data_IF_298032091264
#
_entry.id   IF_298032091264
#
_cell.length_a   1.000
_cell.length_b   1.000
_cell.length_c   1.000
_cell.angle_alpha   90.00
_cell.angle_beta   90.00
_cell.angle_gamma   90.00
#
_symmetry.space_group_name_H-M   'P 1'
#
loop_
_entity.id
_entity.type
_entity.pdbx_description
1 polymer ?
#
# COMPACT_ATOMS: atom_id res chain seq x y z
N UNK A 1 -20.32 -0.25 -4.39
CA UNK A 1 -20.02 -0.20 -5.99
C UNK A 1 -19.74 -1.82 -5.53
N UNK A 2 -20.07 -2.47 -7.36
CA UNK A 2 -19.72 -4.19 -7.05
C UNK A 2 -18.09 -3.56 -7.17
N UNK A 3 -17.38 -4.25 -6.13
CA UNK A 3 -15.96 -5.04 -5.29
C UNK A 3 -14.86 -5.55 -6.75
N UNK A 4 -14.61 -4.38 -8.02
CA UNK A 4 -14.34 -4.92 -8.85
C UNK A 4 -12.43 -4.66 -8.84
N UNK A 5 -11.94 -5.33 -8.33
CA UNK A 5 -10.51 -4.89 -8.44
C UNK A 5 -9.63 -4.60 -9.70
N UNK A 6 -9.25 -3.26 -9.76
CA UNK A 6 -8.35 -2.97 -10.91
C UNK A 6 -7.08 -3.42 -10.73
N UNK A 7 -6.63 -4.06 -10.24
CA UNK A 7 -5.38 -5.17 -10.20
C UNK A 7 -5.34 -6.21 -9.24
N UNK A 8 -4.58 -7.16 -8.95
CA UNK A 8 -4.12 -8.45 -8.69
C UNK A 8 -3.52 -8.15 -7.05
N UNK A 9 -3.77 -8.35 -6.27
CA UNK A 9 -4.20 -8.02 -4.57
C UNK A 9 -2.68 -7.74 -4.69
N UNK A 10 -1.65 -7.31 -3.87
CA UNK A 10 -0.73 -7.37 -3.61
C UNK A 10 -0.56 -7.92 -2.02
N UNK A 11 0.83 -8.84 -1.53
CA UNK A 11 0.78 -9.52 -0.75
C UNK A 11 1.82 -8.73 0.32
N UNK A 12 1.52 -9.01 1.37
CA UNK A 12 2.15 -8.22 2.74
C UNK A 12 3.81 -8.74 2.70
N UNK A 13 3.71 -10.16 2.08
CA UNK A 13 5.24 -10.57 1.78
C UNK A 13 5.58 -10.12 0.56
N UNK A 14 5.48 -9.10 -0.37
CA UNK A 14 5.55 -8.64 -1.74
C UNK A 14 7.06 -7.37 -1.24
N UNK A 15 8.08 -7.57 -1.47
CA UNK A 15 9.10 -7.08 -1.27
C UNK A 15 9.35 -5.82 -2.09
N UNK A 16 8.95 -5.43 -3.22
CA UNK A 16 9.00 -4.78 -4.26
C UNK A 16 8.97 -3.31 -3.96
N UNK A 17 8.71 -2.71 -2.89
CA UNK A 17 8.61 -1.61 -2.48
C UNK A 17 10.06 -1.17 -1.32
N UNK A 18 10.87 -2.11 -1.33
CA UNK A 18 12.12 -2.25 -0.48
C UNK A 18 13.07 -1.13 -0.34
N UNK A 19 13.20 -0.76 -1.85
CA UNK A 19 13.90 0.55 -1.83
C UNK A 19 13.11 1.95 -1.35
N UNK A 20 11.84 1.77 -1.33
CA UNK A 20 11.02 3.27 -1.05
C UNK A 20 11.36 3.37 0.32
N UNK A 21 11.17 2.08 0.83
CA UNK A 21 11.54 2.13 2.48
C UNK A 21 13.21 2.37 3.03
N UNK A 22 14.14 1.78 2.32
CA UNK A 22 15.54 2.32 2.38
C UNK A 22 15.38 4.17 2.39
N UNK A 23 14.70 4.50 0.87
CA UNK A 23 14.76 5.80 1.09
C UNK A 23 13.85 6.88 2.12
N UNK A 24 13.27 6.31 2.70
CA UNK A 24 12.26 7.03 3.85
C UNK A 24 12.78 6.39 5.19
N UNK A 25 13.57 5.65 5.07
CA UNK A 25 14.23 4.81 6.20
C UNK A 25 15.78 6.56 6.09
N UNK A 26 16.42 6.35 5.28
CA UNK A 26 17.56 7.78 5.22
C UNK A 26 16.59 9.17 5.08
N UNK A 27 15.63 9.75 4.86
CA UNK A 27 15.06 10.73 4.69
C UNK A 27 14.97 11.36 5.72
N UNK A 28 14.62 9.82 6.92
CA UNK A 28 13.66 10.26 8.17
C UNK A 28 11.90 10.02 8.00
N UNK A 29 11.69 9.90 7.22
CA UNK A 29 10.02 9.99 7.33
C UNK A 29 9.75 8.63 7.93
N UNK A 30 10.46 7.01 7.82
CA UNK A 30 9.74 6.40 8.09
C UNK A 30 9.61 6.40 9.98
N UNK A 31 10.68 7.40 11.09
CA UNK A 31 10.94 7.68 12.05
C UNK A 31 9.66 8.63 12.35
N UNK A 32 9.52 9.70 11.09
CA UNK A 32 8.55 10.35 11.30
C UNK A 32 7.04 9.31 11.60
N UNK A 33 6.72 8.63 10.76
CA UNK A 33 6.20 7.76 10.83
C UNK A 33 5.46 6.71 11.69
N UNK A 34 6.57 6.60 12.20
CA UNK A 34 6.48 5.23 13.68
C UNK A 34 6.19 6.84 14.88
N UNK A 35 6.51 7.65 14.79
CA UNK A 35 6.64 8.62 16.28
C UNK A 35 4.44 9.08 15.79
N UNK A 36 4.34 9.50 14.84
CA UNK A 36 2.41 9.63 14.74
C UNK A 36 1.77 8.20 15.08
N UNK A 37 2.47 7.00 14.36
CA UNK A 37 1.76 5.94 14.04
C UNK A 37 1.85 4.66 15.50
N UNK A 38 3.04 4.64 15.68
CA UNK A 38 3.55 3.49 16.54
C UNK A 38 3.85 2.19 15.72
N UNK A 39 3.57 2.53 13.93
CA UNK A 39 4.05 1.18 13.20
C UNK A 39 5.36 1.44 12.66
N UNK A 40 6.13 0.19 12.21
CA UNK A 40 7.24 0.33 11.93
C UNK A 40 7.48 0.35 10.36
N UNK A 41 7.93 0.66 9.65
CA UNK A 41 7.99 0.80 7.96
C UNK A 41 8.51 -0.49 7.61
N UNK A 42 7.81 -0.86 6.82
CA UNK A 42 8.77 -2.31 5.60
C UNK A 42 7.94 -2.83 4.31
N UNK A 43 8.58 -3.11 3.45
CA UNK A 43 8.55 -3.47 2.26
C UNK A 43 6.84 -3.99 1.94
N UNK A 44 6.08 -4.51 2.43
CA UNK A 44 4.79 -4.99 2.71
C UNK A 44 3.98 -3.80 3.01
N UNK A 45 4.07 -2.82 3.91
CA UNK A 45 3.22 -1.83 4.58
C UNK A 45 2.41 -1.27 3.14
N UNK A 46 1.20 -0.57 3.85
CA UNK A 46 0.86 -0.14 2.45
C UNK A 46 1.07 1.19 1.86
N UNK A 47 1.46 1.77 2.96
CA UNK A 47 1.91 3.04 2.69
C UNK A 47 2.99 3.35 1.49
N UNK A 48 4.26 2.61 1.70
CA UNK A 48 5.27 2.00 0.83
C UNK A 48 4.99 1.47 -0.79
N UNK A 49 3.36 0.20 -0.33
CA UNK A 49 3.11 -0.20 -2.10
C UNK A 49 2.32 0.91 -2.38
N UNK A 50 1.94 1.89 -2.22
CA UNK A 50 1.13 2.83 -2.88
C UNK A 50 1.98 3.73 -3.24
N UNK A 51 3.11 4.21 -2.66
CA UNK A 51 4.24 4.38 -2.95
C UNK A 51 4.87 4.11 -4.62
N UNK A 52 4.78 3.17 -4.64
CA UNK A 52 5.43 2.23 -5.86
C UNK A 52 4.85 2.15 -6.53
N UNK A 53 3.20 1.87 -6.03
CA UNK A 53 2.36 1.57 -7.16
C UNK A 53 1.65 3.29 -8.04
N UNK A 54 1.96 4.79 -7.62
CA UNK A 54 2.08 5.86 -7.68
C UNK A 54 3.56 5.95 -8.85
N UNK A 55 4.52 5.43 -8.57
CA UNK A 55 6.01 5.55 -9.82
C UNK A 55 6.26 4.92 -10.54
N UNK A 56 5.25 3.43 -10.66
CA UNK A 56 5.37 2.06 -11.43
C UNK A 56 4.23 1.74 -12.39
N UNK A 57 3.19 2.16 -11.49
CA UNK A 57 1.80 1.55 -12.38
C UNK A 57 0.60 2.63 -11.84
N UNK A 58 0.81 3.85 -12.17
CA UNK A 58 -0.10 5.32 -11.38
C UNK A 58 -1.58 4.63 -12.35
N UNK A 59 -1.32 4.43 -13.36
CA UNK A 59 -2.82 4.13 -14.07
C UNK A 59 -3.74 3.31 -13.27
N UNK A 60 -3.16 2.11 -12.38
CA UNK A 60 -4.07 1.76 -11.61
C UNK A 60 -4.17 1.80 -10.55
N UNK A 61 -3.29 2.81 -9.74
CA UNK A 61 -3.89 3.79 -8.21
C UNK A 61 -4.88 5.02 -9.04
N UNK A 62 -4.94 5.51 -10.36
CA UNK A 62 -5.35 6.85 -10.59
C UNK A 62 -7.17 5.67 -11.13
N UNK A 63 -7.02 4.71 -11.36
CA UNK A 63 -8.56 4.10 -11.23
C UNK A 63 -8.88 3.51 -10.51
N UNK A 64 -8.28 3.51 -9.27
CA UNK A 64 -8.76 2.83 -8.09
C UNK A 64 -9.80 4.10 -6.77
N UNK A 65 -10.62 3.40 -6.53
CA UNK A 65 -11.40 4.38 -5.77
C UNK A 65 -11.24 4.17 -4.33
N UNK A 66 -10.58 3.18 -4.08
CA UNK A 66 -10.22 2.30 -2.80
C UNK A 66 -9.66 1.52 -2.92
N UNK A 67 -7.98 2.03 -1.75
CA UNK A 67 -6.90 1.24 -0.83
C UNK A 67 -7.95 0.29 -0.04
N UNK A 68 -8.09 -1.07 -0.06
CA UNK A 68 -9.02 -2.27 1.06
C UNK A 68 -7.78 -2.89 1.00
N UNK A 69 -8.33 -3.75 2.25
CA UNK A 69 -7.86 -5.19 3.04
C UNK A 69 -7.98 -6.02 2.09
N UNK A 70 -7.65 -7.58 1.93
CA UNK A 70 -8.72 -8.87 1.23
C UNK A 70 -10.00 -8.57 2.23
N UNK A 71 -9.96 -8.76 3.69
CA UNK A 71 -11.38 -8.53 4.70
C UNK A 71 -12.11 -7.63 4.10
N UNK A 72 -12.38 -6.27 3.72
CA UNK A 72 -13.04 -5.48 2.77
C UNK A 72 -13.74 -5.58 2.11
N UNK A 73 -13.03 -6.43 0.97
CA UNK A 73 -12.85 -7.12 -0.75
C UNK A 73 -14.18 -7.81 -0.05
N UNK A 74 -14.24 -9.10 1.08
CA UNK A 74 -14.71 -10.26 1.38
C UNK A 74 -16.00 -9.44 1.87
N UNK A 75 -15.87 -8.14 2.35
CA UNK A 75 -16.91 -7.51 3.43
C UNK A 75 -18.37 -7.11 1.96
N UNK A 76 -17.36 -6.19 1.28
CA UNK A 76 -18.08 -5.65 0.04
C UNK A 76 -19.06 -6.25 -0.82
N UNK A 77 -18.80 -7.92 -0.23
CA UNK A 77 -19.46 -9.12 -1.22
C UNK A 77 -20.86 -9.14 -0.89
N UNK A 78 -20.86 -8.99 0.66
CA UNK A 78 -21.75 -9.87 1.42
C UNK A 78 -23.03 -8.47 2.17
N UNK A 79 -22.22 -7.03 2.12
CA UNK A 79 -22.77 -5.99 2.53
C UNK A 79 -23.00 -4.95 1.66
#
# INVERSE_FOLDING_TARGET
GRARPVRPAISWMDGRAAAIVAEWTASGVAAEVFARTGNAMFPGCPAPLLAWLDRHEPAALDAAATAAYCKDVVFQRFT
#
